data_IF_361375383964
#
_entry.id   IF_361375383964
#
_cell.length_a   1.000
_cell.length_b   1.000
_cell.length_c   1.000
_cell.angle_alpha   90.00
_cell.angle_beta   90.00
_cell.angle_gamma   90.00
#
_symmetry.space_group_name_H-M   'P 1'
#
loop_
_entity.id
_entity.type
_entity.pdbx_description
1 polymer ?
#
# COMPACT_ATOMS: atom_id res chain seq x y z
N UNK A 1 -58.23 -43.34 -12.26
CA UNK A 1 -57.31 -44.91 -12.24
C UNK A 1 -57.17 -44.44 -10.69
N UNK A 2 -58.14 -45.41 -10.37
CA UNK A 2 -58.15 -46.56 -8.68
C UNK A 2 -56.31 -47.26 -8.46
N UNK A 3 -56.71 -48.08 -7.12
CA UNK A 3 -56.41 -48.02 -5.86
C UNK A 3 -54.91 -48.47 -5.07
N UNK A 4 -54.63 -48.71 -4.15
CA UNK A 4 -54.32 -49.32 -2.82
C UNK A 4 -53.98 -48.94 -1.71
N UNK A 5 -55.05 -48.53 -0.74
CA UNK A 5 -55.63 -49.51 0.56
C UNK A 5 -54.61 -50.71 1.02
N UNK A 6 -54.40 -50.26 2.18
CA UNK A 6 -54.85 -50.62 3.16
C UNK A 6 -54.85 -50.16 4.93
N UNK A 7 -55.43 -50.39 5.95
CA UNK A 7 -55.33 -50.47 7.24
C UNK A 7 -55.38 -51.44 7.52
N UNK A 8 -54.53 -51.80 8.83
CA UNK A 8 -54.59 -52.90 10.06
C UNK A 8 -54.42 -52.11 11.21
N UNK A 9 -55.38 -52.04 12.24
CA UNK A 9 -56.37 -52.59 12.95
C UNK A 9 -55.97 -52.74 14.48
N UNK A 10 -56.56 -51.89 14.97
CA UNK A 10 -57.40 -52.41 16.47
C UNK A 10 -56.93 -53.16 17.87
N UNK A 11 -56.91 -52.76 18.69
CA UNK A 11 -57.59 -52.90 19.85
C UNK A 11 -57.30 -51.97 20.92
N UNK A 12 -58.95 -52.02 21.91
CA UNK A 12 -59.42 -51.34 22.78
C UNK A 12 -59.53 -52.14 24.42
N UNK A 13 -59.21 -51.02 25.11
CA UNK A 13 -59.75 -51.60 26.53
C UNK A 13 -59.05 -50.71 27.43
N UNK A 14 -58.93 -49.80 28.88
CA UNK A 14 -60.37 -49.55 29.19
C UNK A 14 -59.87 -48.59 30.24
N UNK A 15 -60.61 -47.84 30.34
CA UNK A 15 -60.51 -46.26 31.34
C UNK A 15 -61.38 -46.69 32.76
N UNK A 16 -60.36 -46.29 33.96
CA UNK A 16 -61.45 -45.96 35.10
C UNK A 16 -60.19 -44.92 35.80
N UNK A 17 -60.90 -44.09 35.94
CA UNK A 17 -61.05 -42.76 36.89
C UNK A 17 -61.08 -42.96 38.87
N UNK A 18 -60.16 -42.50 39.42
CA UNK A 18 -60.59 -41.60 40.33
C UNK A 18 -59.96 -40.34 40.48
N UNK A 19 -60.38 -39.22 40.44
CA UNK A 19 -59.64 -37.49 41.13
C UNK A 19 -59.77 -38.16 42.51
N UNK A 20 -58.88 -37.59 42.83
CA UNK A 20 -58.36 -36.79 44.27
C UNK A 20 -57.29 -35.63 44.30
N UNK A 21 -57.70 -34.43 44.43
CA UNK A 21 -57.29 -32.65 44.66
C UNK A 21 -56.59 -32.82 45.70
N UNK A 22 -55.18 -32.43 46.34
CA UNK A 22 -54.76 -32.63 47.28
C UNK A 22 -53.52 -31.62 47.29
N UNK A 23 -53.83 -30.39 48.32
CA UNK A 23 -52.98 -28.95 47.84
C UNK A 23 -51.77 -29.27 48.36
N UNK A 24 -50.56 -28.02 47.86
CA UNK A 24 -49.53 -27.76 48.09
C UNK A 24 -49.65 -27.65 49.69
N UNK A 25 -48.84 -28.36 50.23
CA UNK A 25 -47.83 -28.06 51.59
C UNK A 25 -46.20 -27.86 51.35
N UNK A 26 -46.05 -26.37 51.66
CA UNK A 26 -44.67 -26.45 52.24
C UNK A 26 -44.15 -27.06 53.05
N UNK A 27 -42.63 -27.66 53.36
CA UNK A 27 -42.23 -27.87 53.86
C UNK A 27 -40.62 -27.63 54.41
N UNK A 28 -39.87 -26.71 54.47
CA UNK A 28 -38.56 -26.53 54.97
C UNK A 28 -37.71 -27.65 55.19
N UNK A 29 -36.50 -28.03 54.50
CA UNK A 29 -35.73 -28.52 55.07
C UNK A 29 -34.05 -28.60 54.21
N UNK A 30 -33.40 -27.43 54.93
CA UNK A 30 -31.96 -28.18 54.44
C UNK A 30 -31.31 -28.49 52.98
N UNK A 31 -31.21 -27.83 51.98
CA UNK A 31 -29.99 -27.69 50.90
C UNK A 31 -28.31 -27.07 52.07
N UNK A 32 -27.51 -28.37 52.01
CA UNK A 32 -25.99 -27.99 52.75
C UNK A 32 -25.69 -26.61 51.77
N UNK A 33 -24.62 -26.13 52.69
CA UNK A 33 -23.82 -25.04 52.57
C UNK A 33 -22.74 -25.39 51.18
N UNK A 34 -23.09 -25.21 50.03
CA UNK A 34 -22.06 -25.13 48.60
C UNK A 34 -20.97 -24.97 49.88
N UNK A 35 -19.51 -26.17 49.68
CA UNK A 35 -18.61 -25.64 49.56
C UNK A 35 -17.94 -24.93 48.25
N UNK A 36 -18.03 -23.29 48.76
CA UNK A 36 -17.07 -22.78 48.16
C UNK A 36 -15.92 -23.28 47.91
N UNK A 37 -15.57 -23.01 46.30
CA UNK A 37 -14.44 -23.53 45.91
C UNK A 37 -12.92 -22.80 46.45
N UNK A 38 -12.71 -24.10 47.25
CA UNK A 38 -11.37 -24.06 47.99
C UNK A 38 -9.86 -24.17 47.43
N UNK A 39 -9.62 -23.11 46.03
CA UNK A 39 -8.61 -23.83 45.96
C UNK A 39 -8.17 -22.18 46.81
N UNK A 40 -6.49 -22.86 47.20
CA UNK A 40 -6.36 -21.64 48.17
C UNK A 40 -5.22 -21.08 46.96
N UNK A 41 -5.46 -19.25 47.59
CA UNK A 41 -5.29 -18.40 46.49
C UNK A 41 -3.38 -18.61 46.52
N UNK A 42 -3.17 -18.08 45.25
CA UNK A 42 -1.48 -18.59 45.13
C UNK A 42 -0.70 -17.86 46.04
N UNK A 43 -0.87 -17.29 47.00
CA UNK A 43 0.02 -16.54 47.85
C UNK A 43 -0.61 -16.95 49.25
N UNK A 44 -0.17 -17.90 49.54
CA UNK A 44 -0.48 -18.72 50.78
C UNK A 44 0.66 -18.25 51.41
N UNK A 45 1.49 -17.62 53.19
CA UNK A 45 2.02 -16.98 53.29
C UNK A 45 2.81 -18.24 54.60
N UNK A 46 2.06 -18.57 55.57
CA UNK A 46 2.02 -20.05 56.77
C UNK A 46 0.98 -20.05 57.24
N UNK A 47 1.14 -21.48 58.46
CA UNK A 47 -0.12 -22.19 58.03
C UNK A 47 -0.48 -21.41 59.51
N UNK A 48 -1.50 -21.11 59.89
CA UNK A 48 -2.38 -20.18 60.95
C UNK A 48 -3.83 -20.84 61.36
N UNK A 49 -4.37 -20.87 62.69
CA UNK A 49 -5.72 -21.32 63.39
C UNK A 49 -6.53 -20.50 63.59
N UNK A 50 -6.22 -19.07 63.69
CA UNK A 50 -6.81 -17.61 64.44
C UNK A 50 -5.65 -16.75 63.41
N UNK A 51 -6.30 -15.29 63.55
CA UNK A 51 -6.05 -14.04 62.87
C UNK A 51 -4.84 -13.63 63.96
N UNK A 52 -4.77 -13.86 64.78
CA UNK A 52 -3.93 -13.48 65.67
C UNK A 52 -2.05 -14.03 65.68
N UNK A 53 -2.42 -15.56 64.94
CA UNK A 53 -0.85 -16.18 64.56
C UNK A 53 -0.52 -16.13 63.24
N UNK A 54 -0.88 -14.79 62.53
CA UNK A 54 -0.88 -14.13 61.44
C UNK A 54 0.16 -12.54 61.08
N UNK A 55 0.67 -12.13 60.30
CA UNK A 55 1.69 -10.64 60.74
C UNK A 55 0.60 -9.66 60.44
N UNK A 56 1.12 -8.77 60.34
CA UNK A 56 -0.21 -7.41 60.50
C UNK A 56 -0.31 -7.31 59.35
N UNK A 57 -1.80 -6.87 59.21
CA UNK A 57 -2.38 -6.55 58.20
C UNK A 57 -2.55 -8.11 57.47
N UNK A 58 -2.52 -9.13 57.93
CA UNK A 58 -3.12 -10.66 57.53
C UNK A 58 -4.08 -10.78 58.19
N UNK A 59 -5.29 -12.32 57.54
CA UNK A 59 -6.14 -12.60 58.21
C UNK A 59 -6.25 -14.56 58.20
N UNK A 60 -6.19 -15.17 58.98
CA UNK A 60 -6.53 -16.84 58.58
C UNK A 60 -7.50 -17.27 58.29
N UNK A 61 -7.08 -17.65 56.94
CA UNK A 61 -8.02 -18.13 55.87
C UNK A 61 -8.23 -19.76 56.30
N UNK A 62 -9.20 -20.64 56.08
CA UNK A 62 -10.13 -21.75 56.69
C UNK A 62 -9.17 -22.52 58.08
N UNK A 63 -8.76 -21.47 58.82
CA UNK A 63 -7.47 -22.18 59.35
C UNK A 63 -6.41 -23.24 58.98
N UNK A 64 -6.10 -22.46 57.82
CA UNK A 64 -4.99 -23.23 57.18
C UNK A 64 -4.23 -22.38 56.62
N UNK A 65 -4.10 -20.94 56.09
CA UNK A 65 -3.27 -20.27 55.50
C UNK A 65 -3.47 -18.57 55.81
N UNK A 66 -2.13 -17.83 56.44
CA UNK A 66 -2.68 -16.57 56.45
C UNK A 66 -2.74 -15.92 55.06
N UNK A 67 -3.26 -14.91 54.84
CA UNK A 67 -3.84 -14.38 53.32
C UNK A 67 -3.64 -12.42 54.16
N UNK A 68 -2.97 -11.82 53.34
CA UNK A 68 -3.21 -10.58 53.21
C UNK A 68 -4.60 -9.86 53.24
N UNK A 69 -4.68 -8.97 54.01
CA UNK A 69 -6.02 -8.13 54.00
C UNK A 69 -6.43 -7.48 52.45
N UNK A 70 -7.84 -7.13 52.18
CA UNK A 70 -7.88 -6.17 50.87
C UNK A 70 -7.01 -5.04 51.07
N UNK A 71 -6.30 -4.58 49.88
CA UNK A 71 -5.44 -3.78 49.37
C UNK A 71 -4.14 -3.67 50.09
N UNK A 72 -3.84 -5.04 50.71
CA UNK A 72 -2.49 -5.57 50.53
C UNK A 72 -1.54 -6.56 49.82
N UNK A 73 -0.56 -6.39 49.40
CA UNK A 73 -0.10 -7.53 49.02
C UNK A 73 1.25 -7.95 49.59
N UNK A 74 1.28 -9.37 49.49
CA UNK A 74 2.51 -10.26 49.77
C UNK A 74 4.25 -9.91 49.54
N UNK A 75 4.84 -9.09 50.41
CA UNK A 75 5.78 -8.85 49.97
C UNK A 75 7.10 -9.93 50.53
N UNK A 76 7.30 -11.09 50.24
CA UNK A 76 8.17 -12.40 50.44
C UNK A 76 10.19 -12.14 50.14
N UNK A 77 10.91 -11.39 51.16
CA UNK A 77 12.50 -11.67 51.48
C UNK A 77 13.41 -13.28 51.32
N UNK A 78 13.99 -13.30 51.47
CA UNK A 78 14.28 -14.79 51.92
C UNK A 78 13.92 -15.40 53.73
N UNK A 79 14.17 -14.18 54.06
CA UNK A 79 13.75 -14.59 55.98
C UNK A 79 12.74 -13.34 56.46
N UNK A 80 12.01 -12.65 55.54
CA UNK A 80 10.98 -11.86 56.14
C UNK A 80 9.77 -11.89 55.05
N UNK A 81 8.70 -12.02 55.87
CA UNK A 81 7.86 -12.00 54.97
C UNK A 81 7.05 -11.14 55.58
N UNK A 82 6.09 -10.30 55.31
CA UNK A 82 5.02 -9.33 55.75
C UNK A 82 3.59 -8.77 54.49
N UNK A 83 2.83 -7.73 54.99
CA UNK A 83 1.64 -7.84 54.01
C UNK A 83 1.36 -6.27 53.74
N UNK A 84 2.08 -5.62 52.75
CA UNK A 84 2.51 -4.17 52.06
C UNK A 84 1.35 -3.19 51.32
N UNK A 85 1.09 -2.75 52.33
CA UNK A 85 -0.15 -1.88 51.29
C UNK A 85 0.28 -1.37 49.62
N UNK A 86 -0.88 -1.64 49.27
CA UNK A 86 -1.17 -2.00 47.44
C UNK A 86 -0.94 -0.14 46.89
N UNK A 87 -0.25 0.81 46.52
CA UNK A 87 0.14 1.64 46.07
C UNK A 87 -1.70 2.18 45.11
N UNK A 88 -2.26 3.12 45.11
CA UNK A 88 -3.29 3.42 44.76
C UNK A 88 -3.34 4.19 43.40
N UNK A 89 -2.12 5.04 43.52
CA UNK A 89 -1.94 6.80 42.58
C UNK A 89 -0.34 6.83 42.54
N UNK A 90 0.14 6.98 41.51
CA UNK A 90 1.60 7.48 41.27
C UNK A 90 1.77 8.55 42.28
N UNK A 91 2.83 8.23 42.86
CA UNK A 91 3.36 9.41 44.13
C UNK A 91 2.77 9.12 45.77
N UNK A 92 2.34 7.99 45.88
CA UNK A 92 2.20 7.09 46.79
C UNK A 92 3.26 6.76 47.76
N UNK A 93 3.19 6.72 48.72
CA UNK A 93 4.03 5.84 49.38
C UNK A 93 4.46 4.59 49.32
N UNK A 94 5.94 4.71 49.27
CA UNK A 94 6.32 2.63 48.84
C UNK A 94 7.41 2.56 49.60
N UNK A 95 7.76 1.23 49.83
CA UNK A 95 9.12 0.61 50.59
C UNK A 95 9.63 0.02 49.00
N UNK A 96 9.17 -0.94 48.47
CA UNK A 96 9.47 -2.10 47.32
C UNK A 96 8.44 -1.74 46.22
N UNK A 97 8.87 -2.05 44.92
CA UNK A 97 8.64 -1.80 43.55
C UNK A 97 7.37 -2.75 43.89
N UNK A 98 6.61 -4.08 44.43
CA UNK A 98 6.15 -4.06 44.18
C UNK A 98 4.22 -4.20 44.79
N UNK A 99 4.41 -2.91 45.36
CA UNK A 99 3.28 -2.12 46.04
C UNK A 99 2.93 -1.54 44.90
N UNK A 100 3.58 -0.92 44.06
CA UNK A 100 3.38 -0.14 42.64
C UNK A 100 2.81 -0.89 41.48
N UNK A 101 4.00 -1.79 41.19
CA UNK A 101 3.77 -2.77 39.96
C UNK A 101 1.84 -3.80 39.72
N UNK A 102 1.31 -3.99 41.08
CA UNK A 102 0.39 -3.95 41.12
C UNK A 102 -1.07 -3.16 40.39
N UNK A 103 -0.70 -2.11 40.49
CA UNK A 103 -1.29 -1.50 40.52
C UNK A 103 -1.20 -0.73 39.01
N UNK A 104 0.26 -0.67 38.74
CA UNK A 104 0.62 0.38 37.28
C UNK A 104 1.11 -0.52 36.69
N UNK A 105 1.28 -2.30 36.46
CA UNK A 105 2.07 -2.42 35.78
C UNK A 105 3.57 -2.60 36.02
N UNK A 106 4.27 -3.90 35.05
CA UNK A 106 5.68 -3.61 35.61
C UNK A 106 6.90 -2.85 35.21
N UNK A 107 6.42 -1.51 34.67
CA UNK A 107 7.15 -0.48 34.61
C UNK A 107 6.80 0.39 35.35
N UNK A 108 6.38 0.21 36.72
CA UNK A 108 6.58 0.92 37.80
C UNK A 108 7.60 0.72 38.54
N UNK A 109 8.03 1.39 39.45
CA UNK A 109 9.09 1.34 40.85
C UNK A 109 8.68 1.93 41.83
N UNK A 110 9.21 1.97 43.08
CA UNK A 110 10.05 2.17 44.19
C UNK A 110 10.89 3.45 44.05
N UNK A 111 10.84 4.48 43.65
CA UNK A 111 12.35 5.06 43.75
C UNK A 111 11.69 6.53 44.49
N UNK A 112 12.94 6.75 45.36
CA UNK A 112 12.85 8.00 46.36
C UNK A 112 11.42 7.76 47.66
N UNK A 113 10.84 6.26 47.79
CA UNK A 113 9.81 6.12 48.87
C UNK A 113 8.58 6.47 47.91
N UNK A 114 8.54 7.05 47.04
CA UNK A 114 7.32 7.21 46.46
C UNK A 114 7.27 6.18 44.75
N UNK A 115 6.17 5.97 44.39
CA UNK A 115 5.52 4.85 43.40
C UNK A 115 5.85 5.95 42.30
N UNK A 116 6.24 5.57 41.03
CA UNK A 116 6.45 6.10 39.93
C UNK A 116 6.95 5.21 38.46
N UNK A 117 7.17 5.96 37.38
CA UNK A 117 7.24 4.90 36.30
C UNK A 117 8.88 4.82 36.14
N UNK A 118 9.77 3.21 36.04
CA UNK A 118 10.62 3.37 35.85
C UNK A 118 11.39 4.11 34.41
N UNK A 119 12.78 4.40 34.69
CA UNK A 119 13.50 4.55 33.70
C UNK A 119 13.02 3.97 32.28
N UNK A 120 12.81 5.15 30.78
CA UNK A 120 12.28 4.32 29.59
C UNK A 120 11.41 4.22 29.95
N UNK A 121 9.98 4.72 31.09
CA UNK A 121 8.86 4.18 30.94
C UNK A 121 7.71 5.36 31.11
N UNK A 122 6.67 5.47 30.74
CA UNK A 122 5.84 6.75 31.01
C UNK A 122 3.95 6.49 31.98
N UNK A 123 3.73 7.49 32.18
CA UNK A 123 2.44 7.17 32.84
C UNK A 123 1.21 7.42 31.69
N UNK A 124 0.91 6.73 31.89
CA UNK A 124 -0.76 7.13 30.50
C UNK A 124 -1.89 6.01 30.98
N UNK A 125 -3.19 6.40 31.16
CA UNK A 125 -4.49 5.58 31.46
C UNK A 125 -4.17 4.96 32.32
N UNK A 126 -3.93 5.04 33.77
CA UNK A 126 -3.95 4.67 35.03
C UNK A 126 -2.30 3.56 35.04
N UNK A 127 -1.83 3.28 34.38
CA UNK A 127 -0.72 2.67 34.06
C UNK A 127 0.96 2.91 33.50
N UNK A 128 2.17 2.60 34.09
CA UNK A 128 3.18 2.47 33.34
C UNK A 128 3.48 1.41 32.01
N UNK A 129 4.41 2.25 30.97
CA UNK A 129 4.06 1.85 29.81
C UNK A 129 5.69 1.69 29.28
N UNK A 130 6.70 1.13 28.40
CA UNK A 130 7.76 1.07 28.07
C UNK A 130 7.33 2.47 27.13
N UNK A 131 8.22 3.19 27.57
CA UNK A 131 8.43 4.41 26.38
C UNK A 131 8.98 4.18 24.62
N UNK A 132 8.17 3.79 23.84
CA UNK A 132 8.51 3.47 22.53
C UNK A 132 8.30 5.07 21.60
N UNK A 133 9.51 5.45 20.85
CA UNK A 133 9.52 5.97 19.89
C UNK A 133 9.23 5.63 18.74
N UNK A 134 8.58 7.09 17.62
CA UNK A 134 8.54 6.62 16.38
C UNK A 134 9.44 5.70 15.87
N UNK A 135 8.65 4.77 14.39
CA UNK A 135 9.35 4.15 13.89
C UNK A 135 9.90 2.54 14.55
N UNK A 136 9.59 2.87 16.03
CA UNK A 136 10.10 1.59 16.66
C UNK A 136 9.23 0.80 16.95
N UNK A 137 9.25 -0.94 17.33
CA UNK A 137 8.10 -1.80 17.66
C UNK A 137 7.25 -1.28 19.09
N UNK A 138 5.94 -1.48 18.51
CA UNK A 138 5.52 -1.32 19.82
C UNK A 138 4.35 -2.84 20.15
N UNK A 139 3.77 -2.95 21.18
CA UNK A 139 2.57 -3.77 21.67
C UNK A 139 1.54 -3.20 21.95
N UNK A 140 1.19 -1.68 21.92
CA UNK A 140 0.21 -1.01 22.37
C UNK A 140 0.34 0.22 21.98
N UNK A 141 -1.05 1.40 21.82
CA UNK A 141 -0.81 2.55 21.66
C UNK A 141 0.00 3.17 22.51
N UNK A 142 -0.41 2.98 23.86
CA UNK A 142 0.19 3.37 25.38
C UNK A 142 1.71 3.39 25.23
N UNK A 143 2.32 2.18 24.24
CA UNK A 143 3.83 2.24 24.66
C UNK A 143 4.42 3.73 23.70
N UNK A 144 3.38 4.32 22.74
CA UNK A 144 3.96 5.60 21.93
C UNK A 144 3.98 6.83 22.69
N UNK A 145 5.43 6.84 23.26
CA UNK A 145 5.32 8.04 24.38
C UNK A 145 5.35 9.79 23.17
N UNK A 146 5.17 9.74 22.20
CA UNK A 146 5.09 10.88 21.61
C UNK A 146 4.20 11.46 21.47
N UNK A 147 3.84 12.84 21.19
CA UNK A 147 2.50 13.49 21.51
C UNK A 147 1.90 13.16 20.03
N UNK A 148 1.05 12.67 20.01
CA UNK A 148 0.50 12.71 18.30
C UNK A 148 0.63 11.64 17.82
N UNK A 149 1.12 10.30 18.49
CA UNK A 149 1.80 9.24 17.79
C UNK A 149 0.67 8.22 18.22
N UNK A 150 0.49 6.86 17.70
CA UNK A 150 0.05 5.92 17.61
C UNK A 150 0.50 4.78 17.19
N UNK A 151 0.47 3.38 17.88
CA UNK A 151 1.01 2.02 17.43
C UNK A 151 0.00 1.59 16.49
N UNK A 152 0.63 1.80 15.17
CA UNK A 152 0.42 1.13 13.60
C UNK A 152 0.83 0.18 12.89
N UNK A 153 0.23 -1.00 12.81
CA UNK A 153 0.87 -2.12 12.59
C UNK A 153 1.93 -2.39 13.13
N UNK A 154 1.91 -2.43 14.42
CA UNK A 154 3.36 -2.73 15.34
C UNK A 154 4.00 -1.91 15.55
N UNK A 155 3.97 -0.66 14.75
CA UNK A 155 5.34 0.25 15.40
C UNK A 155 4.67 1.88 15.42
N UNK A 156 5.20 2.74 16.42
CA UNK A 156 4.74 3.90 16.52
C UNK A 156 4.80 4.59 15.40
N UNK A 157 3.66 5.15 14.73
CA UNK A 157 3.70 6.25 14.19
C UNK A 157 2.47 7.57 14.32
N UNK A 158 2.92 8.36 13.52
CA UNK A 158 1.87 9.64 13.96
C UNK A 158 0.17 9.19 13.53
N UNK A 159 -0.58 10.17 13.92
CA UNK A 159 -1.53 10.54 14.11
C UNK A 159 -2.13 11.02 12.46
N UNK A 160 -3.45 10.67 12.29
CA UNK A 160 -4.06 11.24 11.18
C UNK A 160 -3.67 12.87 10.80
N UNK A 161 -3.34 13.65 10.04
CA UNK A 161 -2.83 14.47 9.42
C UNK A 161 -2.07 14.60 10.52
N UNK A 162 -0.47 14.08 10.98
CA UNK A 162 0.63 14.43 11.27
C UNK A 162 1.65 13.62 10.84
N UNK A 163 3.14 14.29 10.64
CA UNK A 163 4.19 13.43 10.45
C UNK A 163 5.40 13.53 10.96
N UNK A 164 6.30 12.26 11.09
CA UNK A 164 7.30 12.19 11.94
C UNK A 164 8.37 13.24 11.41
N UNK A 165 8.75 14.57 12.08
CA UNK A 165 10.03 15.76 11.54
C UNK A 165 11.05 14.48 11.06
N UNK A 166 12.41 15.17 10.45
CA UNK A 166 13.41 14.29 10.06
C UNK A 166 14.63 13.47 11.18
N UNK A 167 14.21 14.15 12.51
CA UNK A 167 14.76 13.48 13.64
C UNK A 167 13.77 12.54 14.37
N UNK A 168 12.91 12.11 13.85
CA UNK A 168 11.45 11.37 14.46
C UNK A 168 11.34 11.50 15.67
N UNK A 169 11.34 12.39 16.15
CA UNK A 169 11.12 12.70 17.63
C UNK A 169 10.35 13.26 18.03
N UNK A 170 9.35 14.02 16.89
CA UNK A 170 8.24 14.82 17.43
C UNK A 170 6.99 14.67 15.83
N UNK A 171 5.85 14.64 16.12
CA UNK A 171 4.84 14.75 14.87
C UNK A 171 4.20 16.14 15.13
N UNK A 172 4.65 16.60 13.58
CA UNK A 172 4.04 17.91 13.35
C UNK A 172 3.38 17.52 12.53
N UNK A 173 1.97 18.82 12.03
CA UNK A 173 0.94 19.20 11.05
C UNK A 173 1.63 18.80 9.91
N UNK A 174 1.19 17.74 8.76
CA UNK A 174 1.14 17.76 7.41
C UNK A 174 0.28 18.65 6.85
N UNK A 175 0.89 19.49 5.95
CA UNK A 175 0.90 20.45 5.03
C UNK A 175 1.16 20.60 3.89
N UNK A 176 -0.28 20.02 3.08
CA UNK A 176 -0.18 19.84 1.82
C UNK A 176 -0.16 20.59 0.56
N UNK A 177 0.26 20.48 -0.71
CA UNK A 177 0.61 21.50 -1.79
C UNK A 177 -0.01 22.57 -1.47
N UNK A 178 0.18 23.54 -1.92
CA UNK A 178 -0.35 25.24 -1.33
C UNK A 178 -0.59 25.45 -0.29
N UNK A 179 -0.56 24.88 1.19
CA UNK A 179 -0.62 25.50 2.02
C UNK A 179 0.63 25.91 2.41
N UNK A 180 0.04 27.06 3.42
CA UNK A 180 1.36 27.80 4.17
C UNK A 180 2.33 27.17 4.88
N UNK A 181 3.66 27.29 5.12
CA UNK A 181 4.64 26.50 5.89
C UNK A 181 5.77 27.43 5.90
N UNK A 182 6.90 27.04 7.03
CA UNK A 182 7.87 27.67 7.13
C UNK A 182 8.79 26.74 6.90
N UNK A 183 8.90 25.39 7.00
CA UNK A 183 10.43 24.72 6.53
C UNK A 183 10.05 23.31 5.63
N UNK A 184 10.92 22.81 5.13
CA UNK A 184 10.65 22.00 3.80
C UNK A 184 9.98 20.79 4.30
N UNK A 185 10.20 20.49 5.57
CA UNK A 185 9.60 19.05 6.58
C UNK A 185 8.25 18.92 6.94
N UNK A 186 7.77 20.69 7.05
CA UNK A 186 6.78 20.38 7.21
C UNK A 186 5.04 20.32 6.01
N UNK A 187 6.01 20.23 4.88
CA UNK A 187 5.02 19.37 3.31
C UNK A 187 5.16 18.38 3.72
N UNK A 188 3.76 17.44 3.46
CA UNK A 188 3.49 16.04 3.43
C UNK A 188 3.87 15.60 2.38
N UNK A 189 3.92 16.48 0.98
CA UNK A 189 4.09 15.62 -0.12
C UNK A 189 5.57 15.00 -0.56
N UNK A 190 5.79 14.16 -0.83
CA UNK A 190 7.48 13.60 -1.47
C UNK A 190 8.08 14.79 -2.20
N UNK A 191 9.11 15.13 -2.35
CA UNK A 191 9.43 15.96 -3.23
C UNK A 191 9.16 17.54 -3.08
N UNK A 192 8.43 17.78 -2.59
CA UNK A 192 7.92 19.18 -2.09
C UNK A 192 9.26 19.91 -0.70
N UNK A 193 8.97 21.62 -1.39
CA UNK A 193 9.85 22.35 -0.35
C UNK A 193 9.09 23.60 -0.37
N UNK A 194 9.69 24.19 0.91
CA UNK A 194 8.99 25.42 1.39
C UNK A 194 9.02 26.44 0.72
N UNK A 195 8.54 27.79 0.11
CA UNK A 195 8.51 28.88 -0.29
C UNK A 195 7.43 29.72 -0.37
N UNK A 196 7.16 29.97 1.29
CA UNK A 196 5.99 30.19 2.14
C UNK A 196 5.03 29.63 1.56
N UNK A 197 4.86 28.74 0.60
CA UNK A 197 3.65 28.04 0.67
C UNK A 197 4.39 26.17 -0.08
N UNK A 198 3.62 25.12 0.21
CA UNK A 198 4.69 23.90 -0.18
C UNK A 198 4.18 23.63 -1.42
N UNK A 199 5.26 23.72 -2.14
CA UNK A 199 5.52 23.63 -3.78
C UNK A 199 6.79 22.32 -3.60
N UNK A 200 6.67 21.66 -5.39
CA UNK A 200 7.27 21.02 -6.11
C UNK A 200 8.77 21.84 -6.31
N UNK A 201 9.65 20.53 -5.34
CA UNK A 201 11.59 20.79 -5.96
C UNK A 201 11.65 20.87 -7.60
N UNK A 202 12.60 21.62 -7.01
CA UNK A 202 13.17 21.87 -8.59
C UNK A 202 12.87 20.27 -9.64
N UNK A 203 13.03 19.96 -10.81
CA UNK A 203 12.77 19.40 -11.87
C UNK A 203 11.59 18.30 -11.60
N UNK A 204 10.29 19.03 -10.53
CA UNK A 204 8.84 18.39 -10.45
C UNK A 204 8.28 19.11 -10.89
N UNK A 205 7.20 18.49 -11.93
CA UNK A 205 5.95 19.44 -11.62
C UNK A 205 4.51 18.62 -10.90
N UNK A 206 3.50 19.25 -10.69
CA UNK A 206 2.76 19.80 -9.76
C UNK A 206 1.42 18.17 -10.81
N UNK A 207 1.16 17.13 -9.51
CA UNK A 207 0.28 16.65 -10.61
C UNK A 207 -0.85 17.46 -11.15
N UNK A 208 -2.17 16.72 -11.61
CA UNK A 208 -3.37 17.07 -12.47
C UNK A 208 -4.30 17.14 -11.11
N UNK A 209 -4.13 16.37 -9.86
CA UNK A 209 -5.09 16.42 -8.85
C UNK A 209 -4.61 17.61 -7.88
N UNK A 210 -3.47 17.51 -8.14
CA UNK A 210 -2.64 18.74 -6.96
C UNK A 210 -1.88 18.31 -6.00
N UNK A 211 -2.02 17.10 -5.83
CA UNK A 211 -1.46 16.04 -4.47
C UNK A 211 -0.22 15.31 -4.41
N UNK A 212 0.41 16.01 -5.83
CA UNK A 212 2.13 14.83 -5.72
C UNK A 212 2.94 15.71 -7.02
N UNK A 213 4.13 15.59 -6.35
CA UNK A 213 5.21 16.10 -7.93
C UNK A 213 5.78 15.13 -8.66
N UNK A 214 6.06 15.64 -9.56
CA UNK A 214 6.07 14.45 -10.16
C UNK A 214 7.63 14.51 -10.70
N UNK A 215 8.12 13.89 -11.00
CA UNK A 215 9.40 13.83 -12.08
C UNK A 215 9.09 14.35 -13.40
N UNK A 216 9.92 15.47 -13.45
CA UNK A 216 9.84 16.08 -15.15
C UNK A 216 10.35 15.27 -16.20
N UNK A 217 9.42 15.12 -17.53
CA UNK A 217 10.16 13.94 -18.54
C UNK A 217 11.04 15.24 -19.62
N UNK A 218 12.10 15.48 -19.38
CA UNK A 218 13.07 16.38 -20.32
C UNK A 218 13.47 15.94 -21.16
N UNK A 219 12.76 15.20 -22.43
CA UNK A 219 13.05 14.76 -23.60
C UNK A 219 11.81 14.19 -23.91
N UNK A 220 11.14 13.96 -25.14
CA UNK A 220 10.63 13.06 -26.32
C UNK A 220 10.47 11.86 -26.34
N UNK A 221 10.31 10.75 -25.82
CA UNK A 221 9.98 9.24 -25.51
C UNK A 221 10.69 9.10 -24.20
N UNK A 222 10.63 9.83 -22.99
CA UNK A 222 10.76 9.56 -21.78
C UNK A 222 9.51 9.27 -20.88
N UNK A 223 9.69 8.49 -19.74
CA UNK A 223 8.50 7.97 -19.11
C UNK A 223 7.74 8.75 -18.23
N UNK A 224 6.40 9.09 -18.52
CA UNK A 224 5.66 10.24 -17.96
C UNK A 224 3.79 9.30 -17.25
N UNK A 225 3.51 9.90 -16.58
CA UNK A 225 2.44 9.63 -16.19
C UNK A 225 0.89 10.44 -16.69
N UNK A 226 1.69 11.41 -16.43
CA UNK A 226 0.41 12.83 -16.91
C UNK A 226 1.40 13.80 -17.77
N UNK A 227 0.88 14.51 -17.92
CA UNK A 227 1.00 15.70 -19.71
C UNK A 227 1.50 16.55 -18.72
N UNK A 228 1.54 17.13 -17.82
CA UNK A 228 2.56 17.78 -17.04
C UNK A 228 4.11 17.51 -17.00
N UNK A 229 4.35 16.41 -17.01
CA UNK A 229 5.79 15.98 -17.05
C UNK A 229 6.28 15.93 -18.22
N UNK A 230 5.64 15.74 -19.35
CA UNK A 230 6.60 16.35 -20.50
C UNK A 230 6.36 18.07 -21.15
N UNK A 231 4.96 18.29 -20.87
CA UNK A 231 4.96 19.92 -21.21
C UNK A 231 5.62 21.35 -20.25
N UNK A 232 6.31 20.51 -19.15
CA UNK A 232 7.51 21.76 -18.38
C UNK A 232 8.55 21.93 -19.65
N UNK A 233 9.08 20.43 -20.10
CA UNK A 233 10.30 20.55 -21.15
C UNK A 233 9.97 21.11 -22.88
N UNK A 234 8.74 20.68 -23.06
CA UNK A 234 8.46 21.03 -24.30
C UNK A 234 6.53 20.75 -24.34
N UNK A 235 6.23 22.31 -24.83
CA UNK A 235 4.33 22.64 -24.18
C UNK A 235 3.64 21.83 -25.20
N UNK A 236 4.11 21.39 -26.64
CA UNK A 236 3.20 20.44 -27.62
C UNK A 236 3.33 19.30 -27.26
N UNK A 237 3.59 18.77 -26.16
CA UNK A 237 3.96 16.94 -25.98
C UNK A 237 2.89 17.03 -24.93
N UNK A 238 2.56 15.46 -25.14
CA UNK A 238 1.24 14.85 -23.66
C UNK A 238 1.99 13.43 -23.20
N UNK A 239 1.26 12.75 -22.82
CA UNK A 239 2.02 11.86 -21.77
C UNK A 239 0.88 10.54 -22.72
N UNK A 240 1.81 9.96 -23.96
CA UNK A 240 1.23 8.64 -24.83
C UNK A 240 0.81 8.03 -23.96
N UNK A 241 -0.21 6.53 -24.67
CA UNK A 241 -0.92 6.09 -23.96
C UNK A 241 0.32 4.85 -23.29
N UNK A 242 1.14 4.62 -24.37
CA UNK A 242 2.84 3.64 -23.88
C UNK A 242 3.43 4.57 -22.49
N UNK A 243 3.02 5.54 -22.05
CA UNK A 243 3.88 5.97 -20.86
C UNK A 243 5.03 6.79 -21.16
N UNK A 244 4.72 7.10 -22.51
CA UNK A 244 6.21 8.09 -22.89
C UNK A 244 5.60 9.27 -23.33
N UNK A 245 6.21 10.13 -23.47
CA UNK A 245 6.42 11.84 -23.89
C UNK A 245 6.25 11.70 -24.95
N UNK A 246 5.32 12.15 -25.97
CA UNK A 246 5.04 12.44 -27.29
C UNK A 246 4.48 13.49 -27.85
N UNK A 247 4.77 14.19 -29.16
CA UNK A 247 4.34 15.25 -29.58
C UNK A 247 2.93 14.94 -29.85
N UNK A 248 2.23 16.54 -29.51
CA UNK A 248 0.82 16.27 -29.63
C UNK A 248 0.15 16.29 -30.99
N UNK A 249 -0.89 16.48 -31.59
CA UNK A 249 -1.49 16.85 -32.88
C UNK A 249 -1.21 17.67 -33.26
N UNK A 250 -0.62 17.48 -35.02
CA UNK A 250 -0.69 18.59 -35.55
C UNK A 250 1.51 18.86 -35.12
N UNK A 251 1.89 18.35 -34.85
CA UNK A 251 3.47 18.32 -34.29
C UNK A 251 4.15 16.45 -34.48
N UNK A 252 5.20 16.50 -34.59
CA UNK A 252 6.20 15.29 -34.84
C UNK A 252 7.54 15.69 -33.91
N UNK A 253 7.79 14.65 -34.16
CA UNK A 253 9.40 14.60 -33.25
C UNK A 253 10.36 14.69 -34.32
N UNK A 254 11.45 15.36 -33.62
CA UNK A 254 12.70 15.44 -34.21
C UNK A 254 13.78 14.95 -33.36
N UNK A 255 14.56 14.45 -33.39
CA UNK A 255 15.41 13.85 -31.68
C UNK A 255 14.20 14.10 -30.49
N UNK A 256 14.91 15.20 -29.44
CA UNK A 256 14.22 15.26 -28.31
C UNK A 256 13.18 16.31 -28.71
N UNK A 257 12.60 17.47 -29.44
CA UNK A 257 11.80 18.13 -29.61
C UNK A 257 10.64 17.73 -30.78
N UNK A 258 9.75 18.47 -30.39
CA UNK A 258 8.34 18.88 -30.84
C UNK A 258 8.16 19.51 -32.02
N UNK A 259 7.99 19.93 -33.66
CA UNK A 259 8.42 20.43 -34.26
C UNK A 259 6.81 20.57 -35.00
N UNK A 260 5.96 21.64 -35.61
CA UNK A 260 4.89 21.92 -35.92
C UNK A 260 4.93 21.27 -37.40
N UNK A 261 4.14 20.20 -37.67
CA UNK A 261 4.31 19.48 -39.27
C UNK A 261 3.85 20.42 -40.25
N UNK A 262 4.93 20.31 -41.16
CA UNK A 262 5.22 20.89 -42.40
C UNK A 262 5.16 19.63 -43.46
N UNK A 263 4.22 19.98 -44.46
CA UNK A 263 4.15 18.80 -45.72
C UNK A 263 4.96 18.89 -46.70
N UNK A 264 5.34 18.43 -47.70
CA UNK A 264 5.78 18.14 -49.03
C UNK A 264 5.29 19.83 -49.73
N UNK A 265 5.85 20.17 -50.41
CA UNK A 265 5.66 21.89 -50.88
C UNK A 265 4.96 22.85 -49.73
N UNK A 266 4.65 22.68 -48.61
CA UNK A 266 4.92 23.83 -47.44
C UNK A 266 6.03 24.71 -47.25
N UNK A 267 6.24 25.76 -46.78
CA UNK A 267 7.53 26.30 -46.93
C UNK A 267 8.62 25.56 -45.51
N UNK A 268 9.72 25.88 -45.64
CA UNK A 268 10.26 25.00 -44.79
C UNK A 268 11.56 26.39 -44.31
N UNK A 269 12.13 26.09 -43.47
CA UNK A 269 13.37 26.94 -42.87
C UNK A 269 14.58 25.77 -42.56
N UNK A 270 14.28 24.57 -42.00
CA UNK A 270 15.41 23.67 -41.53
C UNK A 270 14.93 22.58 -42.19
N UNK A 271 15.52 21.03 -42.79
CA UNK A 271 14.72 20.03 -42.88
C UNK A 271 14.18 18.96 -41.39
N UNK A 272 14.47 19.32 -40.85
CA UNK A 272 13.62 18.93 -39.33
C UNK A 272 12.45 20.03 -39.32
N UNK A 273 11.80 20.82 -40.01
CA UNK A 273 10.12 20.69 -40.31
C UNK A 273 9.35 19.92 -41.24
N UNK A 274 9.84 19.27 -41.97
CA UNK A 274 9.46 18.32 -42.95
C UNK A 274 9.55 17.29 -42.79
N UNK A 275 7.56 16.49 -43.02
CA UNK A 275 7.42 15.11 -42.75
C UNK A 275 7.03 14.77 -43.73
N UNK A 276 6.67 13.51 -44.38
CA UNK A 276 5.86 12.68 -45.05
C UNK A 276 4.47 11.97 -44.23
N UNK A 277 3.48 11.24 -44.83
CA UNK A 277 3.21 10.29 -44.31
C UNK A 277 3.27 9.14 -43.53
N UNK A 278 4.77 8.51 -44.30
CA UNK A 278 5.30 7.37 -43.75
C UNK A 278 5.93 7.19 -42.42
N UNK A 279 6.72 8.67 -43.01
CA UNK A 279 8.02 9.41 -42.19
C UNK A 279 7.74 10.81 -41.10
N UNK A 280 6.59 10.51 -40.41
CA UNK A 280 6.26 12.01 -39.49
C UNK A 280 7.47 11.81 -38.36
N UNK A 281 7.81 10.88 -37.39
CA UNK A 281 8.05 11.24 -36.30
C UNK A 281 9.64 10.22 -36.20
N UNK A 282 10.53 11.10 -35.72
CA UNK A 282 12.11 10.58 -35.69
C UNK A 282 12.70 11.10 -34.20
N UNK A 283 13.77 10.08 -33.99
CA UNK A 283 14.93 10.48 -32.84
C UNK A 283 16.09 10.99 -33.46
N UNK A 284 16.30 10.67 -34.74
CA UNK A 284 17.25 11.60 -35.64
C UNK A 284 17.13 12.97 -35.71
N UNK A 285 18.14 13.83 -35.81
CA UNK A 285 17.89 15.03 -36.03
C UNK A 285 18.74 15.67 -37.62
N UNK A 286 18.93 13.95 -38.17
CA UNK A 286 19.94 14.20 -39.63
C UNK A 286 18.28 14.25 -40.77
N UNK A 287 18.41 14.74 -41.99
CA UNK A 287 18.35 14.37 -43.06
C UNK A 287 17.92 13.13 -43.60
N UNK A 288 16.55 12.82 -43.39
CA UNK A 288 15.38 11.56 -43.89
C UNK A 288 15.33 11.14 -45.64
N UNK A 289 14.03 11.19 -45.43
CA UNK A 289 13.80 11.22 -47.12
C UNK A 289 13.17 12.02 -47.52
N UNK A 290 12.89 13.12 -46.98
CA UNK A 290 12.77 14.83 -46.80
C UNK A 290 13.10 15.47 -46.60
N UNK A 291 13.17 16.85 -47.05
CA UNK A 291 14.53 17.98 -46.63
C UNK A 291 13.95 19.11 -47.07
N UNK A 292 14.33 20.00 -46.50
CA UNK A 292 14.20 21.39 -47.01
C UNK A 292 15.00 21.85 -47.96
N UNK A 293 14.61 22.25 -49.45
CA UNK A 293 15.39 22.42 -50.63
C UNK A 293 14.58 23.83 -50.88
N UNK A 294 15.26 24.85 -51.33
CA UNK A 294 14.75 25.98 -51.62
C UNK A 294 13.87 26.62 -51.22
N UNK A 295 14.02 26.32 -49.76
CA UNK A 295 12.84 26.92 -48.84
C UNK A 295 11.52 25.70 -48.86
N UNK A 296 11.12 25.26 -49.13
CA UNK A 296 10.02 24.44 -49.36
C UNK A 296 9.96 22.71 -49.21
N UNK A 297 10.05 21.91 -48.12
CA UNK A 297 9.70 20.26 -48.11
C UNK A 297 9.47 19.65 -49.58
N UNK A 298 10.91 19.03 -49.92
CA UNK A 298 10.90 18.22 -51.17
C UNK A 298 11.39 16.66 -50.92
N UNK A 299 11.40 16.01 -51.66
CA UNK A 299 12.00 14.66 -51.37
C UNK A 299 13.58 14.91 -51.29
N UNK A 300 14.13 14.33 -50.23
CA UNK A 300 15.84 14.03 -49.86
C UNK A 300 16.45 13.79 -50.75
N UNK A 301 17.39 13.47 -51.37
CA UNK A 301 18.31 13.13 -52.34
C UNK A 301 18.35 11.44 -52.50
N UNK A 302 18.30 11.19 -53.18
CA UNK A 302 18.45 9.88 -53.50
C UNK A 302 16.86 9.44 -53.62
N UNK A 303 16.21 9.91 -53.44
CA UNK A 303 14.37 10.23 -53.24
C UNK A 303 13.38 10.31 -54.22
N UNK A 304 12.44 9.87 -54.74
CA UNK A 304 11.23 10.09 -55.69
C UNK A 304 10.20 10.60 -54.96
N UNK A 305 9.46 11.38 -55.20
CA UNK A 305 8.26 11.72 -54.75
C UNK A 305 6.93 10.70 -55.37
N UNK A 306 6.08 9.51 -54.43
CA UNK A 306 5.08 8.99 -54.51
C UNK A 306 3.85 9.51 -54.35
N UNK A 307 3.03 10.10 -55.65
CA UNK A 307 2.17 11.08 -55.49
C UNK A 307 1.18 10.45 -54.78
N UNK A 308 0.80 9.36 -55.10
CA UNK A 308 -0.54 8.41 -54.44
C UNK A 308 -0.06 8.50 -53.06
N UNK A 309 1.61 8.40 -52.79
CA UNK A 309 1.72 8.17 -50.82
C UNK A 309 1.97 9.11 -50.31
N UNK A 310 1.64 10.52 -51.16
CA UNK A 310 2.09 11.73 -50.57
C UNK A 310 3.66 11.41 -49.67
N UNK A 311 5.08 10.87 -50.55
CA UNK A 311 6.16 10.06 -49.59
C UNK A 311 7.13 10.46 -50.33
N UNK A 312 8.06 10.28 -50.17
CA UNK A 312 9.33 10.11 -50.67
C UNK A 312 9.79 8.55 -50.95
N UNK A 313 9.90 7.91 -51.59
CA UNK A 313 10.51 6.18 -51.74
C UNK A 313 12.18 6.88 -52.42
N UNK A 314 12.63 5.80 -51.93
CA UNK A 314 14.25 5.77 -52.54
C UNK A 314 13.96 5.26 -53.63
N UNK A 315 14.68 5.59 -54.94
CA UNK A 315 15.22 5.13 -56.04
C UNK A 315 15.46 4.04 -55.92
N UNK A 316 15.11 2.87 -56.28
CA UNK A 316 15.92 1.31 -56.80
C UNK A 316 16.10 1.58 -58.36
N UNK A 317 17.51 1.15 -58.42
CA UNK A 317 18.17 0.97 -59.75
C UNK A 317 17.78 -0.51 -59.75
N UNK A 318 16.94 -0.79 -60.20
CA UNK A 318 16.53 -1.82 -60.74
C UNK A 318 15.72 -1.58 -62.21
N UNK A 319 16.51 -1.16 -63.26
CA UNK A 319 16.08 -0.56 -64.80
C UNK A 319 17.27 -0.79 -65.80
N UNK A 320 18.29 -1.69 -64.91
CA UNK A 320 19.56 -2.53 -66.13
C UNK A 320 19.04 -3.82 -66.60
N UNK A 321 18.12 -4.34 -67.78
CA UNK A 321 17.97 -4.90 -68.01
C UNK A 321 19.57 -4.87 -69.09
N UNK A 322 20.38 -5.79 -68.46
CA UNK A 322 21.61 -6.16 -69.71
C UNK A 322 20.99 -6.89 -70.06
N UNK A 323 20.63 -6.79 -71.61
CA UNK A 323 20.31 -7.41 -72.73
C UNK A 323 21.56 -8.16 -72.68
N UNK A 324 22.45 -8.79 -71.61
CA UNK A 324 23.59 -9.90 -72.41
C UNK A 324 22.96 -11.01 -73.86
N UNK A 325 23.43 -10.73 -74.75
CA UNK A 325 23.63 -11.57 -75.97
C UNK A 325 24.20 -12.92 -75.56
N UNK A 326 24.17 -13.73 -75.12
CA UNK A 326 24.91 -15.24 -75.13
C UNK A 326 24.65 -16.35 -76.39
N UNK A 327 24.61 -16.37 -77.05
CA UNK A 327 24.78 -17.05 -78.31
C UNK A 327 25.10 -18.09 -77.96
N UNK A 328 24.81 -19.28 -78.41
CA UNK A 328 24.73 -20.69 -77.87
C UNK A 328 23.69 -21.41 -76.99
N UNK A 329 22.87 -21.95 -77.49
CA UNK A 329 22.76 -23.33 -77.66
C UNK A 329 21.23 -23.72 -78.72
N UNK A 330 21.13 -24.14 -79.62
CA UNK A 330 19.69 -24.53 -80.59
C UNK A 330 20.04 -26.14 -79.80
N UNK A 331 17.94 -26.60 -79.51
CA UNK A 331 17.89 -27.97 -80.04
C UNK A 331 17.53 -28.24 -81.17
N UNK A 332 18.15 -28.85 -82.18
CA UNK A 332 17.63 -29.43 -83.31
C UNK A 332 16.48 -30.21 -83.22
N UNK A 333 15.23 -29.85 -83.76
CA UNK A 333 13.99 -30.76 -84.03
C UNK A 333 13.49 -30.34 -85.28
N UNK A 334 13.99 -31.17 -86.60
CA UNK A 334 13.80 -31.29 -87.90
C UNK A 334 12.28 -32.22 -88.07
N UNK A 335 11.23 -31.54 -87.95
CA UNK A 335 10.15 -31.89 -89.02
C UNK A 335 10.20 -32.84 -90.36
N UNK A 336 10.39 -33.74 -90.38
CA UNK A 336 10.23 -35.02 -91.47
C UNK A 336 8.73 -34.64 -91.53
N UNK A 337 8.98 -34.81 -93.23
CA UNK A 337 7.03 -34.56 -93.51
C UNK A 337 7.13 -35.90 -94.21
N UNK A 338 5.45 -36.31 -93.92
CA UNK A 338 4.81 -37.75 -94.81
C UNK A 338 3.44 -36.84 -95.54
N UNK A 339 3.71 -37.05 -96.68
CA UNK A 339 2.86 -36.67 -97.34
C UNK A 339 1.51 -38.02 -97.95
N UNK A 340 0.44 -37.77 -98.17
CA UNK A 340 -0.91 -38.57 -98.25
C UNK A 340 -1.91 -37.39 -98.69
N UNK A 341 -2.11 -36.82 -99.83
CA UNK A 341 -3.62 -36.61 -100.20
C UNK A 341 -3.91 -37.61 -100.79
N UNK A 342 -5.45 -38.41 -100.66
CA UNK A 342 -6.39 -38.79 -102.12
C UNK A 342 -7.73 -38.52 -101.60
N UNK A 343 -8.00 -37.42 -102.64
CA UNK A 343 -9.60 -37.53 -102.45
C UNK A 343 -10.33 -38.78 -103.08
N UNK A 344 -11.81 -39.13 -103.02
CA UNK A 344 -13.25 -39.64 -103.69
C UNK A 344 -12.89 -40.93 -104.50
N UNK A 345 -13.27 -41.44 -104.10
CA UNK A 345 -14.35 -42.78 -105.18
C UNK A 345 -14.31 -42.48 -106.79
N UNK A 346 -13.93 -43.83 -106.94
CA UNK A 346 -14.86 -44.33 -107.52
C UNK A 346 -14.29 -46.02 -107.83
#
# INVERSE_FOLDING_TARGET
>A
MTPIRTVVGISRLLVLVPVTVCATISYVNQQLPRCSDRTPPPQTLAKCRYDEDCMKNAYCWDQEACLCKDGFIVNKNRTHLECLKVANAIGDPCEVDIQCQVTFAPYSECRQRICQCSDGSHYVEGRCYESVGLGLPCQSHRNCYIKDSFCVTGFCACTLNYHANPRNDVCIPSIELGGKCSKDYDCIAENSRCLDFCTCKVDHVLSSDGKRCLKVSESIGEPCQENSQCQLFQRESECGPNGRCRCIKYFHQRGSICLKDTLLNDRCQSHRECITETYRDSNSTEVMNVDCIDGFCKCAKDYILAEELHDCIRYSDNGAATFTESWQQLPLVLNFVFFASFSLTL
#
